data_IF_756667010826
#
_entry.id   IF_756667010826
#
_cell.length_a   1.000
_cell.length_b   1.000
_cell.length_c   1.000
_cell.angle_alpha   90.00
_cell.angle_beta   90.00
_cell.angle_gamma   90.00
#
_symmetry.space_group_name_H-M   'P 1'
#
loop_
_entity.id
_entity.type
_entity.pdbx_description
1 polymer ?
#
# COMPACT_ATOMS: atom_id res chain seq x y z
N UNK A 1 -1.36 -11.76 7.59
CA UNK A 1 -0.76 -10.39 6.82
C UNK A 1 -1.51 -9.73 7.38
N UNK A 2 -1.09 -8.49 8.00
CA UNK A 2 -2.24 -7.12 8.18
C UNK A 2 -2.42 -6.57 6.56
N UNK A 3 -3.72 -6.40 6.19
CA UNK A 3 -3.67 -5.38 4.95
C UNK A 3 -4.56 -4.17 5.78
N UNK A 4 -3.84 -3.15 5.29
CA UNK A 4 -4.78 -1.80 5.87
C UNK A 4 -5.40 -1.33 4.65
N UNK A 5 -6.83 -1.44 4.54
CA UNK A 5 -7.40 -0.99 2.93
C UNK A 5 -7.68 0.71 3.53
N UNK A 6 -7.86 1.30 2.43
CA UNK A 6 -7.92 2.95 2.69
C UNK A 6 -8.33 2.94 1.71
N UNK A 7 -9.43 1.95 0.69
CA UNK A 7 -10.22 2.19 -0.66
C UNK A 7 -11.17 1.63 -0.15
N UNK A 8 -12.59 1.04 -0.71
CA UNK A 8 -13.20 0.39 -0.67
C UNK A 8 -13.35 -1.04 -0.32
N UNK A 9 -14.05 -1.35 0.53
CA UNK A 9 -14.08 -2.58 1.30
C UNK A 9 -14.15 -3.95 0.23
N UNK A 10 -12.82 -4.57 0.45
CA UNK A 10 -12.31 -5.28 -0.47
C UNK A 10 -13.85 -6.51 -0.85
N UNK A 11 -14.04 -7.99 -1.48
CA UNK A 11 -15.33 -8.20 -1.90
C UNK A 11 -14.07 -9.25 -1.64
N UNK A 12 -14.93 -10.56 -1.23
CA UNK A 12 -14.47 -12.27 -0.92
C UNK A 12 -13.71 -12.43 -2.14
N UNK A 13 -13.82 -12.21 -3.00
CA UNK A 13 -13.41 -13.08 -4.49
C UNK A 13 -12.02 -12.45 -4.37
N UNK A 14 -12.10 -10.81 -4.21
CA UNK A 14 -10.09 -10.13 -4.33
C UNK A 14 -9.82 -10.45 -2.64
N UNK A 15 -10.60 -10.77 -1.59
CA UNK A 15 -9.55 -11.21 -0.92
C UNK A 15 -8.74 -12.43 -0.95
N UNK A 16 -9.33 -13.40 -1.50
CA UNK A 16 -9.36 -14.97 -2.22
C UNK A 16 -7.94 -14.55 -3.04
N UNK A 17 -7.72 -13.61 -4.06
CA UNK A 17 -6.55 -13.26 -4.78
C UNK A 17 -5.31 -12.42 -3.82
N UNK A 18 -5.70 -11.85 -2.92
CA UNK A 18 -4.52 -11.01 -2.46
C UNK A 18 -3.79 -12.43 -1.45
N UNK A 19 -4.94 -13.40 -0.80
CA UNK A 19 -4.55 -14.48 0.43
C UNK A 19 -3.43 -15.12 -1.49
N UNK A 20 -3.72 -15.91 -2.66
CA UNK A 20 -3.06 -16.49 -3.19
C UNK A 20 -1.80 -15.88 -4.03
N UNK A 21 -1.85 -14.52 -4.01
CA UNK A 21 -1.07 -14.10 -4.54
C UNK A 21 0.37 -13.45 -3.32
N UNK A 22 0.25 -13.36 -2.40
CA UNK A 22 0.41 -13.43 -0.91
C UNK A 22 0.94 -14.69 -0.02
N UNK A 23 0.63 -15.76 -1.03
CA UNK A 23 1.08 -17.07 0.43
C UNK A 23 0.42 -17.20 1.44
N UNK A 24 -0.47 -16.39 2.11
CA UNK A 24 -0.88 -16.68 3.63
C UNK A 24 -2.07 -15.34 3.63
N UNK A 25 -3.02 -16.20 4.61
CA UNK A 25 -4.03 -15.64 5.43
C UNK A 25 -4.25 -13.52 5.45
N UNK A 26 -5.11 -13.44 4.97
CA UNK A 26 -4.92 -11.63 4.91
C UNK A 26 -6.05 -11.49 6.50
N UNK A 27 -5.80 -10.96 7.38
CA UNK A 27 -6.53 -9.92 8.36
C UNK A 27 -6.73 -8.51 8.13
N UNK A 28 -7.96 -8.08 7.50
CA UNK A 28 -8.55 -6.83 7.05
C UNK A 28 -8.48 -5.78 7.75
N UNK A 29 -8.44 -4.67 8.03
CA UNK A 29 -8.02 -3.32 8.40
C UNK A 29 -8.47 -2.25 7.49
N UNK A 30 -10.04 -1.95 7.70
CA UNK A 30 -11.04 -1.14 6.69
C UNK A 30 -10.51 0.53 7.42
N UNK A 31 -10.20 1.31 6.46
CA UNK A 31 -9.78 2.55 6.99
C UNK A 31 -10.46 3.79 5.76
N UNK A 32 -11.64 4.35 6.02
CA UNK A 32 -12.28 5.20 5.36
C UNK A 32 -11.39 6.29 5.10
N UNK A 33 -11.03 6.67 3.78
CA UNK A 33 -10.18 7.77 3.47
C UNK A 33 -11.46 8.96 3.03
N UNK A 34 -11.83 10.17 3.61
CA UNK A 34 -12.56 11.27 2.81
C UNK A 34 -11.72 12.62 3.38
N UNK A 35 -10.93 13.04 2.57
CA UNK A 35 -9.86 14.43 2.31
C UNK A 35 -10.90 15.07 1.80
N UNK A 36 -11.28 16.68 2.20
CA UNK A 36 -11.70 17.59 2.25
C UNK A 36 -10.59 18.18 1.37
N UNK A 37 -10.53 18.61 -0.23
CA UNK A 37 -9.41 19.57 -1.37
C UNK A 37 -9.62 20.37 -1.03
N UNK A 38 -10.53 21.10 -0.30
CA UNK A 38 -10.35 22.68 0.13
C UNK A 38 -9.80 23.06 0.96
N UNK A 39 -9.22 21.85 1.51
CA UNK A 39 -8.48 21.78 3.19
C UNK A 39 -6.65 21.29 2.68
N UNK A 40 -5.98 21.79 3.20
CA UNK A 40 -4.88 21.25 3.50
C UNK A 40 -4.70 20.01 3.96
N UNK A 41 -3.89 18.97 2.96
CA UNK A 41 -3.66 17.84 3.49
C UNK A 41 -3.03 16.77 4.48
N UNK A 42 -1.91 17.73 4.76
CA UNK A 42 -1.23 17.22 5.60
C UNK A 42 -1.97 17.13 7.54
N UNK A 43 -2.78 18.13 7.85
CA UNK A 43 -3.39 17.54 9.27
C UNK A 43 -5.04 16.79 8.77
N UNK A 44 -5.01 16.28 7.80
CA UNK A 44 -6.17 15.41 7.65
C UNK A 44 -5.72 14.01 7.60
N UNK A 45 -4.20 13.77 6.78
CA UNK A 45 -3.07 12.51 6.81
C UNK A 45 -3.30 12.34 8.52
N UNK A 46 -2.41 13.70 9.33
CA UNK A 46 -2.48 13.19 9.98
C UNK A 46 -3.50 12.05 11.60
N UNK A 47 -5.25 13.00 11.32
CA UNK A 47 -6.70 12.47 11.95
C UNK A 47 -6.76 11.12 11.12
N UNK A 48 -5.95 10.79 9.93
CA UNK A 48 -6.06 9.50 9.41
C UNK A 48 -5.46 8.55 9.95
N UNK A 49 -4.05 8.96 10.40
CA UNK A 49 -3.28 8.27 11.06
C UNK A 49 -3.03 7.50 12.76
N UNK A 50 -3.94 8.64 13.07
CA UNK A 50 -4.32 8.37 14.48
C UNK A 50 -5.77 7.19 14.59
N UNK A 51 -6.10 7.11 13.39
CA UNK A 51 -7.49 5.51 13.73
C UNK A 51 -6.76 4.58 13.17
N UNK A 52 -5.42 4.50 13.31
CA UNK A 52 -4.54 3.41 12.84
C UNK A 52 -4.28 2.66 14.26
N UNK A 53 -4.56 1.42 15.16
CA UNK A 53 -4.32 1.66 16.38
C UNK A 53 -3.56 0.63 16.64
N UNK A 54 -2.51 0.97 15.54
CA UNK A 54 -1.40 -0.02 15.90
C UNK A 54 0.33 0.61 17.18
N UNK A 55 0.48 -0.34 17.68
CA UNK A 55 1.58 0.20 18.17
C UNK A 55 3.01 0.16 17.60
N UNK A 56 3.93 1.23 18.07
CA UNK A 56 5.23 0.94 18.12
C UNK A 56 5.80 -0.13 17.50
N UNK A 57 5.76 -0.98 18.12
CA UNK A 57 6.14 -2.50 18.03
C UNK A 57 5.73 -2.90 17.00
N UNK A 58 4.00 -3.22 16.30
CA UNK A 58 3.09 -3.81 15.45
C UNK A 58 4.05 -3.17 14.09
N UNK A 59 3.68 -2.06 14.27
CA UNK A 59 4.63 -1.15 12.68
C UNK A 59 5.96 -1.71 12.08
N UNK A 60 6.96 -2.18 13.29
CA UNK A 60 7.66 -2.86 13.15
C UNK A 60 8.02 -4.50 12.62
N UNK A 61 7.31 -4.74 13.42
CA UNK A 61 7.19 -6.71 13.43
C UNK A 61 5.80 -7.30 12.26
N UNK A 62 4.55 -6.91 12.39
CA UNK A 62 3.47 -7.17 11.82
C UNK A 62 4.42 -7.14 10.17
N UNK A 63 4.39 -7.85 9.12
CA UNK A 63 3.51 -7.92 7.59
C UNK A 63 2.63 -7.29 7.09
N UNK A 64 2.76 -6.20 6.82
CA UNK A 64 1.80 -5.07 6.42
C UNK A 64 1.72 -4.79 5.08
N UNK A 65 0.68 -4.83 4.54
CA UNK A 65 -0.08 -4.80 2.99
C UNK A 65 -0.93 -3.46 3.24
N UNK A 66 -1.16 -2.83 1.75
CA UNK A 66 -1.65 -1.42 1.73
C UNK A 66 -2.38 -1.76 0.65
N UNK A 67 -3.49 -1.41 1.06
CA UNK A 67 -4.74 -0.93 -0.26
C UNK A 67 -4.72 0.31 -0.51
N UNK A 68 -4.12 1.11 -1.11
CA UNK A 68 -4.00 2.62 -1.15
C UNK A 68 -5.64 3.18 -1.41
N UNK A 69 -5.27 4.76 -1.40
CA UNK A 69 -6.54 5.12 -1.32
C UNK A 69 -6.40 5.44 -2.71
N UNK A 70 -7.49 6.34 -3.57
CA UNK A 70 -7.60 5.88 -5.30
C UNK A 70 -7.05 7.39 -5.77
N UNK A 71 -6.90 8.48 -4.37
CA UNK A 71 -6.50 9.75 -5.04
C UNK A 71 -4.82 9.09 -4.70
N UNK A 72 -4.19 10.01 -5.84
CA UNK A 72 -2.42 9.48 -5.74
C UNK A 72 -1.99 10.69 -5.03
N UNK A 73 -2.50 11.88 -4.48
CA UNK A 73 -1.90 12.34 -3.59
C UNK A 73 -2.06 12.29 -2.09
N UNK A 74 -3.05 11.51 -2.10
CA UNK A 74 -2.96 10.84 -0.58
C UNK A 74 -2.17 9.71 -0.17
N UNK A 75 -2.38 8.51 -1.77
CA UNK A 75 -1.08 7.88 -1.47
C UNK A 75 0.69 8.10 -1.13
N UNK A 76 0.76 9.29 -2.35
CA UNK A 76 2.50 9.54 -2.30
C UNK A 76 2.44 10.10 -0.33
N UNK A 77 1.58 10.93 0.01
CA UNK A 77 1.01 11.32 1.70
C UNK A 77 1.50 9.98 2.64
N UNK A 78 0.52 9.06 2.20
CA UNK A 78 0.90 8.11 3.47
C UNK A 78 1.63 6.97 3.25
N UNK A 79 2.16 6.80 2.01
CA UNK A 79 3.00 6.16 1.75
C UNK A 79 4.88 6.75 2.09
N UNK A 80 4.73 7.79 1.94
CA UNK A 80 5.86 8.57 2.89
C UNK A 80 5.96 8.39 4.39
N UNK A 81 4.66 8.74 4.92
CA UNK A 81 4.15 8.31 6.38
C UNK A 81 4.80 6.84 7.19
N UNK A 82 4.11 6.25 6.59
CA UNK A 82 4.35 4.77 6.23
C UNK A 82 5.49 4.28 6.58
N UNK A 83 6.57 4.87 5.35
CA UNK A 83 8.03 4.51 5.29
C UNK A 83 8.94 5.29 6.31
N UNK A 84 8.23 6.21 7.05
CA UNK A 84 9.01 6.94 8.36
C UNK A 84 8.49 5.66 9.49
N UNK A 85 7.19 5.16 10.14
CA UNK A 85 7.16 4.21 10.73
C UNK A 85 7.68 2.81 10.72
N UNK A 86 7.47 2.38 9.59
CA UNK A 86 8.10 1.51 9.46
C UNK A 86 9.48 0.44 9.33
N UNK A 87 10.08 2.31 8.60
CA UNK A 87 12.13 1.75 8.02
C UNK A 87 11.98 1.37 6.61
N UNK A 88 10.69 0.67 6.09
CA UNK A 88 10.60 0.18 4.59
C UNK A 88 9.43 0.84 4.50
N UNK A 89 9.34 0.74 2.61
CA UNK A 89 8.03 0.86 1.61
C UNK A 89 7.56 -0.22 2.06
N UNK A 90 6.09 -0.11 2.38
CA UNK A 90 5.41 -1.34 2.14
C UNK A 90 5.15 -1.72 0.95
N UNK A 91 4.51 -2.61 0.67
CA UNK A 91 4.06 -3.67 -0.27
C UNK A 91 2.60 -2.91 -0.63
N UNK A 92 2.42 -2.75 -1.59
CA UNK A 92 1.04 -2.55 -1.87
C UNK A 92 0.09 -3.02 -3.27
N UNK A 93 -1.29 -3.01 -3.00
CA UNK A 93 -2.08 -3.93 -3.94
C UNK A 93 -2.64 -3.04 -5.64
N UNK A 94 -2.47 -3.35 -6.29
CA UNK A 94 -2.92 -2.61 -7.34
C UNK A 94 -4.21 -3.75 -8.16
N UNK A 95 -5.14 -2.95 -7.88
CA UNK A 95 -6.39 -2.92 -8.55
C UNK A 95 -6.18 -2.95 -9.91
N UNK A 96 -7.25 -3.66 -10.85
CA UNK A 96 -7.76 -2.98 -11.64
C UNK A 96 -8.95 -3.77 -12.43
N UNK A 97 -9.33 -2.87 -13.49
CA UNK A 97 -10.87 -3.31 -13.79
C UNK A 97 -10.44 -4.93 -14.94
N UNK A 98 -11.77 -5.32 -14.61
CA UNK A 98 -11.47 -6.72 -15.44
C UNK A 98 -12.43 -6.18 -16.33
N UNK A 99 -11.70 -6.61 -18.23
CA UNK A 99 -12.56 -6.23 -18.99
C UNK A 99 -14.09 -7.00 -19.49
N UNK A 100 -14.70 -5.78 -20.10
CA UNK A 100 -15.64 -6.71 -20.38
C UNK A 100 -16.83 -6.59 -19.76
N UNK A 101 -16.74 -6.84 -18.17
CA UNK A 101 -17.31 -7.08 -17.05
C UNK A 101 -18.48 -6.80 -17.02
N UNK A 102 -19.97 -7.17 -16.90
CA UNK A 102 -20.72 -6.28 -16.31
C UNK A 102 -21.90 -6.80 -15.53
N UNK A 103 -22.52 -5.81 -14.47
CA UNK A 103 -21.71 -4.84 -14.05
C UNK A 103 -19.70 -5.08 -14.13
N UNK A 104 -19.54 -3.67 -14.12
CA UNK A 104 -17.97 -3.67 -13.88
C UNK A 104 -17.82 -4.26 -12.42
N UNK A 105 -15.94 -4.65 -12.67
CA UNK A 105 -15.73 -5.42 -11.26
C UNK A 105 -14.08 -5.17 -11.21
N UNK A 106 -13.75 -5.20 -10.28
CA UNK A 106 -12.33 -5.23 -10.34
C UNK A 106 -11.52 -6.02 -9.79
N UNK A 107 -10.10 -6.43 -10.32
CA UNK A 107 -9.54 -7.71 -9.67
C UNK A 107 -8.19 -7.42 -9.12
N UNK A 108 -7.26 -8.07 -8.23
CA UNK A 108 -6.17 -7.69 -7.55
C UNK A 108 -5.16 -8.24 -8.63
N UNK A 109 -4.78 -7.38 -9.67
CA UNK A 109 -3.81 -7.75 -10.25
C UNK A 109 -2.57 -8.25 -10.39
N UNK A 110 -1.86 -7.62 -8.65
CA UNK A 110 -0.62 -7.36 -8.47
C UNK A 110 -0.53 -7.11 -7.00
N UNK A 111 0.91 -7.52 -6.07
CA UNK A 111 1.25 -6.90 -5.18
C UNK A 111 2.66 -6.05 -5.93
N UNK A 112 2.63 -4.75 -5.84
CA UNK A 112 3.82 -4.18 -5.96
C UNK A 112 5.07 -4.01 -4.80
N UNK A 113 6.13 -4.57 -4.62
CA UNK A 113 6.94 -4.63 -3.93
C UNK A 113 7.37 -3.32 -3.92
N UNK A 114 7.34 -2.01 -3.17
CA UNK A 114 7.74 -0.62 -2.94
C UNK A 114 9.28 -0.49 -2.62
N UNK A 115 9.75 -1.37 -1.55
CA UNK A 115 10.65 -1.29 -1.05
C UNK A 115 11.66 -2.20 -1.88
N UNK A 116 11.78 -2.90 -3.14
CA UNK A 116 12.34 -3.35 -3.90
C UNK A 116 12.89 -2.35 -5.03
N UNK A 117 11.57 -1.89 -5.18
CA UNK A 117 12.23 -0.60 -6.03
C UNK A 117 13.03 0.27 -5.63
N UNK A 118 12.52 0.49 -4.58
CA UNK A 118 13.93 1.90 -3.67
C UNK A 118 14.83 1.05 -3.71
N UNK A 119 15.38 -0.12 -3.10
CA UNK A 119 16.87 -0.91 -3.28
C UNK A 119 17.29 -0.93 -4.72
N UNK A 120 16.34 -1.11 -5.55
CA UNK A 120 17.16 -1.09 -7.13
C UNK A 120 17.26 0.38 -7.32
N UNK A 121 16.50 1.21 -6.94
CA UNK A 121 16.84 2.88 -7.46
C UNK A 121 17.67 2.85 -6.65
N UNK A 122 18.25 2.54 -5.65
CA UNK A 122 19.65 2.67 -5.05
C UNK A 122 20.90 2.37 -5.63
N UNK A 123 20.93 0.94 -6.16
CA UNK A 123 21.67 0.22 -6.30
C UNK A 123 22.05 0.89 -8.21
N UNK A 124 21.12 1.60 -8.98
CA UNK A 124 21.45 1.80 -9.83
C UNK A 124 21.92 3.55 -10.09
N UNK A 125 22.11 4.18 -8.89
CA UNK A 125 22.35 5.34 -8.31
C UNK A 125 24.06 5.54 -8.69
N UNK A 126 24.51 4.11 -7.99
CA UNK A 126 25.98 4.02 -8.24
C UNK A 126 26.46 2.85 -8.81
N UNK A 127 26.36 2.73 -10.49
CA UNK A 127 26.95 1.57 -11.23
C UNK A 127 27.95 1.89 -10.94
N UNK A 128 28.18 0.11 -9.93
CA UNK A 128 29.54 -0.42 -9.92
C UNK A 128 30.41 0.16 -11.10
N UNK A 129 31.12 1.12 -11.14
CA UNK A 129 32.58 1.10 -12.33
C UNK A 129 33.75 -0.38 -11.70
N UNK A 130 33.38 -1.21 -12.71
CA UNK A 130 34.09 -2.13 -12.32
C UNK A 130 33.72 -3.55 -13.24
N UNK A 131 33.79 -3.20 -14.80
CA UNK A 131 34.14 -3.88 -15.61
C UNK A 131 34.03 -3.62 -16.88
N UNK A 132 36.12 -3.02 -16.96
CA UNK A 132 36.51 -2.59 -17.73
C UNK A 132 38.04 -3.33 -17.89
N UNK A 133 37.60 -4.32 -18.14
CA UNK A 133 39.14 -5.43 -17.95
C UNK A 133 39.01 -6.14 -19.49
#
# INVERSE_FOLDING_TARGET
MLLLNFSHPLTTDQIQQVEALSGQPVEIMDIPVHFDNNQPFLPQLEALMTRLSLSPAEWQSRPILVNPPSLNFITALLLAELHGRMGYFPPVLRLRPVPDALPPRYEVAEILNLNAVRERARAARYPSNGEAG
#
